data_IF_340394218084
#
_entry.id   IF_340394218084
#
_cell.length_a   1.000
_cell.length_b   1.000
_cell.length_c   1.000
_cell.angle_alpha   90.00
_cell.angle_beta   90.00
_cell.angle_gamma   90.00
#
_symmetry.space_group_name_H-M   'P 1'
#
loop_
_entity.id
_entity.type
_entity.pdbx_description
1 polymer ?
#
# COMPACT_ATOMS: atom_id res chain seq x y z
N UNK A 1 0.02 -11.50 -10.58
CA UNK A 1 1.28 -12.05 -9.66
C UNK A 1 2.72 -11.96 -10.13
N UNK A 2 3.52 -11.60 -9.32
CA UNK A 2 4.57 -11.62 -9.21
C UNK A 2 5.02 -13.07 -10.13
N UNK A 3 6.38 -13.09 -11.26
CA UNK A 3 6.93 -14.18 -11.90
C UNK A 3 8.06 -14.70 -10.74
N UNK A 4 8.72 -14.05 -10.35
CA UNK A 4 9.99 -14.30 -9.58
C UNK A 4 9.67 -13.99 -7.93
N UNK A 5 10.48 -14.35 -7.29
CA UNK A 5 10.40 -13.99 -5.74
C UNK A 5 11.05 -12.87 -5.29
N UNK A 6 12.27 -12.33 -6.23
CA UNK A 6 13.05 -11.28 -6.01
C UNK A 6 11.84 -10.20 -6.16
N UNK A 7 11.46 -10.00 -7.10
CA UNK A 7 9.56 -9.14 -7.40
C UNK A 7 9.46 -8.86 -5.86
N UNK A 8 9.06 -9.74 -4.72
CA UNK A 8 8.25 -9.39 -3.34
C UNK A 8 9.12 -8.66 -2.41
N UNK A 9 10.37 -8.80 -3.03
CA UNK A 9 11.67 -7.69 -2.13
C UNK A 9 11.06 -5.87 -2.35
N UNK A 10 10.36 -5.41 -1.61
CA UNK A 10 10.13 -4.62 -1.47
C UNK A 10 10.95 -3.25 -1.23
N UNK A 11 10.94 -2.45 -1.43
CA UNK A 11 12.55 -1.36 -1.25
C UNK A 11 11.51 -0.56 -0.54
N UNK A 12 11.87 1.30 -0.16
CA UNK A 12 11.21 1.96 0.09
C UNK A 12 11.35 3.07 -1.22
N UNK A 13 11.50 3.08 -2.07
CA UNK A 13 11.08 3.46 -3.53
C UNK A 13 9.63 2.98 -3.77
N UNK A 14 9.88 1.70 -4.12
CA UNK A 14 8.85 1.06 -4.43
C UNK A 14 7.52 1.16 -3.27
N UNK A 15 7.91 0.56 -2.18
CA UNK A 15 6.83 1.23 -1.18
C UNK A 15 5.83 2.55 -0.96
N UNK A 16 6.99 3.91 -1.42
CA UNK A 16 6.67 4.88 -1.44
C UNK A 16 5.78 5.15 -2.86
N UNK A 17 5.80 4.81 -4.11
CA UNK A 17 5.11 4.65 -5.35
C UNK A 17 3.65 4.01 -4.85
N UNK A 18 3.95 3.22 -4.27
CA UNK A 18 2.83 1.70 -3.92
C UNK A 18 1.69 2.92 -3.10
N UNK A 19 2.41 3.54 -2.58
CA UNK A 19 1.42 4.73 -1.34
C UNK A 19 0.50 5.64 -2.33
N UNK A 20 1.70 6.49 -3.12
CA UNK A 20 0.91 7.48 -3.90
C UNK A 20 0.39 6.80 -4.67
N UNK A 21 -0.22 5.42 -4.93
CA UNK A 21 -1.11 4.91 -5.91
C UNK A 21 -2.30 4.31 -5.34
N UNK A 22 -2.60 4.35 -3.89
CA UNK A 22 -3.33 3.60 -3.40
C UNK A 22 -3.94 5.13 -2.17
N UNK A 23 -2.78 6.35 -2.06
CA UNK A 23 -3.45 7.07 -1.27
C UNK A 23 -5.02 7.49 -0.95
N UNK A 24 -5.39 7.53 -2.06
CA UNK A 24 -7.25 7.67 -1.82
C UNK A 24 -7.56 7.07 -1.11
N UNK A 25 -7.59 5.73 -1.66
CA UNK A 25 -8.11 4.23 -1.14
C UNK A 25 -7.62 3.57 0.51
N UNK A 26 -6.40 3.46 0.80
CA UNK A 26 -6.00 3.94 2.17
C UNK A 26 -6.88 5.04 3.14
N UNK A 27 -6.69 6.30 2.59
CA UNK A 27 -7.24 7.44 3.30
C UNK A 27 -8.59 6.83 3.65
N UNK A 28 -9.42 6.53 2.31
CA UNK A 28 -10.94 6.27 2.72
C UNK A 28 -11.18 5.16 3.97
N UNK A 29 -10.70 3.76 3.63
CA UNK A 29 -10.17 2.78 4.84
C UNK A 29 -9.99 3.33 6.07
N UNK A 30 -8.86 3.92 6.41
CA UNK A 30 -9.07 4.58 7.49
C UNK A 30 -9.86 5.39 8.17
N UNK A 31 -10.52 6.15 7.35
CA UNK A 31 -11.57 7.14 7.75
C UNK A 31 -12.78 6.34 8.33
N UNK A 32 -12.95 4.87 7.40
CA UNK A 32 -13.80 4.32 7.70
C UNK A 32 -13.94 3.19 9.22
N UNK A 33 -12.08 2.80 9.38
CA UNK A 33 -11.47 1.80 10.51
C UNK A 33 -12.01 2.55 11.38
N UNK A 34 -11.68 4.28 11.76
CA UNK A 34 -11.63 5.25 12.78
C UNK A 34 -12.11 4.93 13.91
N UNK A 35 -13.78 4.38 13.88
CA UNK A 35 -14.52 3.74 15.01
C UNK A 35 -14.22 2.86 15.87
N UNK A 36 -13.54 1.99 15.05
CA UNK A 36 -13.00 0.97 15.58
C UNK A 36 -11.54 0.53 16.22
N UNK A 37 -10.87 1.23 16.53
CA UNK A 37 -9.21 1.99 16.59
C UNK A 37 -8.76 2.91 17.85
#
# INVERSE_FOLDING_TARGET
>A
ATETREELYYDKEKLLENGDRWEREIARNMAMDAPYR
#
